data_IF_788783217209
#
_entry.id   IF_788783217209
#
_cell.length_a   1.000
_cell.length_b   1.000
_cell.length_c   1.000
_cell.angle_alpha   90.00
_cell.angle_beta   90.00
_cell.angle_gamma   90.00
#
_symmetry.space_group_name_H-M   'P 1'
#
loop_
_entity.id
_entity.type
_entity.pdbx_description
1 polymer ?
#
# COMPACT_ATOMS: atom_id res chain seq x y z
N UNK A 1 -15.66 14.33 -22.95
CA UNK A 1 -15.50 12.74 -22.81
C UNK A 1 -13.73 13.13 -21.40
N UNK A 2 -14.17 12.85 -20.18
CA UNK A 2 -12.86 12.86 -19.51
C UNK A 2 -12.06 12.27 -19.75
N UNK A 3 -10.29 13.28 -19.88
CA UNK A 3 -9.19 12.56 -19.67
C UNK A 3 -9.29 11.83 -19.10
N UNK A 4 -8.92 10.56 -19.22
CA UNK A 4 -8.42 9.79 -18.36
C UNK A 4 -6.92 9.94 -17.85
N UNK A 5 -7.08 10.36 -16.72
CA UNK A 5 -5.55 10.85 -15.90
C UNK A 5 -4.80 10.65 -16.17
N UNK A 6 -3.41 11.10 -16.22
CA UNK A 6 -2.39 11.32 -16.33
C UNK A 6 -2.13 10.27 -14.87
N UNK A 7 -1.07 9.21 -14.97
CA UNK A 7 -0.69 8.14 -14.23
C UNK A 7 0.22 9.33 -13.51
N UNK A 8 -0.09 9.50 -11.73
CA UNK A 8 -0.19 10.42 -11.10
C UNK A 8 1.48 9.71 -10.26
N UNK A 9 1.68 8.42 -10.04
CA UNK A 9 2.88 7.85 -9.33
C UNK A 9 3.88 6.92 -10.61
N UNK A 10 4.94 7.06 -10.20
CA UNK A 10 5.79 5.99 -10.78
C UNK A 10 5.92 5.12 -10.35
N UNK A 11 6.26 3.60 -10.81
CA UNK A 11 6.29 2.66 -10.12
C UNK A 11 7.45 2.68 -9.08
N UNK A 12 8.66 3.39 -9.04
CA UNK A 12 9.68 3.77 -8.23
C UNK A 12 9.72 4.68 -7.31
N UNK A 13 8.89 5.13 -6.95
CA UNK A 13 8.34 6.07 -6.36
C UNK A 13 7.26 5.64 -5.16
N UNK A 14 6.47 3.78 -5.24
CA UNK A 14 5.88 3.66 -5.23
C UNK A 14 5.94 3.39 -3.13
N UNK A 15 7.57 2.65 -3.14
CA UNK A 15 8.20 2.15 -2.16
C UNK A 15 8.21 3.46 -0.81
N UNK A 16 8.87 4.56 -1.60
CA UNK A 16 8.81 5.70 -0.73
C UNK A 16 7.35 6.33 -0.30
N UNK A 17 6.26 6.37 -1.24
CA UNK A 17 5.53 6.60 -0.59
C UNK A 17 4.69 5.99 0.41
N UNK A 18 4.32 4.57 0.29
CA UNK A 18 4.12 3.69 1.50
C UNK A 18 5.15 4.16 2.73
N UNK A 19 6.55 4.23 2.76
CA UNK A 19 7.43 4.74 3.66
C UNK A 19 6.72 5.51 4.40
N UNK A 20 6.42 7.07 3.67
CA UNK A 20 5.93 8.44 3.97
C UNK A 20 4.18 8.03 4.87
N UNK A 21 3.29 7.33 4.10
CA UNK A 21 2.07 6.60 4.84
C UNK A 21 2.17 5.84 6.20
N UNK A 22 3.02 5.19 5.96
CA UNK A 22 3.56 4.22 7.53
C UNK A 22 4.34 5.46 8.44
N UNK A 23 4.98 6.25 8.07
CA UNK A 23 5.82 6.93 9.10
C UNK A 23 5.71 7.02 10.76
N UNK A 24 4.04 7.45 10.57
CA UNK A 24 3.89 7.66 12.18
C UNK A 24 3.75 6.56 12.79
N UNK A 25 3.23 5.01 12.06
CA UNK A 25 3.06 4.05 13.39
C UNK A 25 4.19 3.12 13.01
N UNK A 26 5.41 3.41 12.36
CA UNK A 26 6.33 2.76 12.45
C UNK A 26 7.42 3.58 13.48
N UNK A 27 7.27 4.80 13.95
CA UNK A 27 8.02 5.62 14.58
C UNK A 27 8.45 4.78 15.51
N UNK A 28 10.13 5.02 16.48
CA UNK A 28 10.34 4.55 17.41
C UNK A 28 9.88 3.63 19.15
N UNK A 29 10.47 2.84 19.73
CA UNK A 29 9.82 2.55 20.57
C UNK A 29 9.04 2.71 21.70
N UNK A 30 9.41 4.19 21.76
CA UNK A 30 9.22 5.39 22.60
C UNK A 30 7.84 6.06 22.26
N UNK A 31 7.64 6.13 21.04
CA UNK A 31 5.88 7.05 21.00
C UNK A 31 5.46 5.47 20.26
N UNK A 32 4.52 5.27 21.13
CA UNK A 32 3.43 4.01 20.68
C UNK A 32 2.28 4.89 20.13
N UNK A 33 2.36 4.46 18.52
CA UNK A 33 0.77 4.42 17.96
C UNK A 33 0.04 3.78 18.39
N UNK A 34 -1.07 5.43 18.47
CA UNK A 34 -2.32 5.28 18.74
C UNK A 34 -3.55 4.21 17.75
N UNK A 35 -4.55 4.57 17.97
CA UNK A 35 -5.97 3.84 16.97
C UNK A 35 -6.13 4.80 15.84
N UNK A 36 -5.91 6.01 16.14
CA UNK A 36 -5.80 7.51 15.02
C UNK A 36 -4.84 7.14 14.16
N UNK A 37 -3.75 6.91 14.74
CA UNK A 37 -2.60 6.91 13.55
C UNK A 37 -2.66 5.60 12.56
N UNK A 38 -2.86 4.66 12.96
CA UNK A 38 -3.53 3.34 12.12
C UNK A 38 -4.77 3.99 11.47
N UNK A 39 -5.92 4.12 11.86
CA UNK A 39 -6.91 4.69 10.91
C UNK A 39 -6.25 5.89 9.96
N UNK A 40 -5.47 6.84 10.32
CA UNK A 40 -5.08 7.68 9.55
C UNK A 40 -3.98 6.72 8.08
N UNK A 41 -3.29 6.21 8.28
CA UNK A 41 -2.36 5.17 7.66
C UNK A 41 -3.10 4.31 6.90
N UNK A 42 -4.22 4.11 7.47
CA UNK A 42 -5.19 2.74 6.53
C UNK A 42 -5.70 3.71 5.20
N UNK A 43 -6.38 4.67 5.75
CA UNK A 43 -7.01 5.32 4.86
C UNK A 43 -6.25 6.16 3.70
N UNK A 44 -5.11 6.58 3.94
CA UNK A 44 -3.95 7.06 3.15
C UNK A 44 -3.75 5.85 2.40
N UNK A 45 -3.36 4.56 2.57
CA UNK A 45 -2.87 3.37 2.18
C UNK A 45 -4.05 2.85 1.33
N UNK A 46 -5.05 3.07 1.56
CA UNK A 46 -6.64 2.88 0.70
C UNK A 46 -6.81 3.74 -0.63
N UNK A 47 -6.49 5.17 -0.57
CA UNK A 47 -6.02 5.94 -1.56
C UNK A 47 -5.05 5.97 -2.30
N UNK A 48 -4.07 5.53 -1.73
CA UNK A 48 -2.86 5.02 -2.78
C UNK A 48 -2.84 3.85 -3.55
N UNK A 49 -3.31 3.01 -2.97
CA UNK A 49 -3.95 1.86 -3.59
C UNK A 49 -4.85 1.91 -5.11
N UNK A 50 -5.32 2.98 -4.88
CA UNK A 50 -6.42 3.29 -5.47
C UNK A 50 -5.84 4.37 -6.61
N UNK A 51 -5.10 5.18 -6.73
CA UNK A 51 -4.31 6.01 -7.49
C UNK A 51 -3.15 5.06 -8.10
N UNK A 52 -2.67 4.04 -7.57
CA UNK A 52 -1.68 2.86 -8.14
C UNK A 52 -2.78 2.04 -9.19
N UNK A 53 -3.92 1.75 -9.08
CA UNK A 53 -4.82 0.99 -10.04
C UNK A 53 -5.20 2.04 -10.71
N UNK A 54 -5.40 3.05 -10.84
CA UNK A 54 -5.54 4.04 -11.99
C UNK A 54 -4.71 3.98 -12.64
N UNK A 55 -3.09 3.67 -11.95
CA UNK A 55 -2.29 4.02 -13.37
C UNK A 55 -1.93 3.16 -13.80
N UNK A 56 -2.07 1.68 -13.03
CA UNK A 56 -2.13 0.29 -13.75
C UNK A 56 -3.05 -0.15 -15.56
N UNK A 57 -4.40 0.47 -15.15
CA UNK A 57 -5.41 0.56 -15.66
C UNK A 57 -5.26 1.28 -17.20
N UNK A 58 -4.57 2.71 -17.12
CA UNK A 58 -4.09 3.52 -17.84
C UNK A 58 -2.68 2.79 -18.53
N UNK A 59 -1.83 2.17 -17.87
CA UNK A 59 -1.17 1.45 -18.81
C UNK A 59 -1.14 0.37 -19.28
N UNK A 60 -2.00 -0.57 -18.79
CA UNK A 60 -2.61 -1.34 -19.47
C UNK A 60 -3.14 -0.89 -20.84
N UNK A 61 -4.22 -0.25 -20.46
CA UNK A 61 -4.65 0.19 -22.17
C UNK A 61 -4.06 1.17 -22.68
N UNK A 62 -3.14 1.37 -22.71
CA UNK A 62 -2.42 1.87 -23.37
C UNK A 62 -1.49 1.01 -24.08
N UNK A 63 -0.66 -0.18 -23.51
CA UNK A 63 -0.35 -1.27 -24.29
C UNK A 63 -1.26 -2.11 -24.94
N UNK A 64 -2.42 -2.16 -24.74
CA UNK A 64 -3.49 -2.56 -26.02
C UNK A 64 -3.73 -2.18 -27.30
N UNK A 65 -3.49 -0.62 -27.01
CA UNK A 65 -3.58 0.45 -28.13
C UNK A 65 -2.66 0.55 -29.07
N UNK A 66 -1.64 0.22 -28.20
CA UNK A 66 0.05 0.25 -28.72
C UNK A 66 1.39 -1.24 -29.26
N UNK A 67 0.35 -2.25 -29.13
CA UNK A 67 0.91 -3.69 -29.01
C UNK A 67 1.20 -4.08 -27.97
N UNK A 68 1.49 -5.43 -28.01
CA UNK A 68 1.24 -6.21 -26.79
C UNK A 68 3.16 -6.37 -26.72
N UNK A 69 3.66 -6.61 -25.40
CA UNK A 69 5.15 -6.31 -24.92
C UNK A 69 5.83 -5.14 -25.16
N UNK A 70 5.10 -3.85 -24.42
CA UNK A 70 5.92 -3.19 -24.50
C UNK A 70 6.56 -2.56 -23.00
N UNK A 71 7.54 -2.00 -23.29
CA UNK A 71 7.63 -0.78 -21.83
C UNK A 71 6.24 -0.50 -21.05
N UNK A 72 5.14 -0.38 -21.45
CA UNK A 72 3.69 -0.40 -20.44
C UNK A 72 3.54 -1.54 -20.24
N UNK A 73 3.32 -2.68 -20.93
CA UNK A 73 2.65 -3.91 -20.39
C UNK A 73 4.02 -4.04 -19.00
N UNK A 74 5.02 -4.09 -18.84
CA UNK A 74 6.29 -4.24 -18.21
C UNK A 74 5.96 -3.38 -16.52
N UNK A 75 5.06 -2.04 -17.25
CA UNK A 75 4.90 -0.92 -15.81
C UNK A 75 3.59 -1.27 -15.58
N UNK A 76 2.42 -1.72 -16.38
CA UNK A 76 1.22 -2.55 -15.81
C UNK A 76 1.86 -3.31 -14.74
N UNK A 77 2.88 -4.33 -15.22
CA UNK A 77 2.79 -5.90 -14.59
C UNK A 77 3.50 -5.26 -13.25
N UNK A 78 4.33 -4.20 -12.76
CA UNK A 78 4.83 -4.00 -11.56
C UNK A 78 3.96 -2.94 -10.95
N UNK A 79 3.24 -2.32 -11.60
CA UNK A 79 1.96 -1.72 -10.67
C UNK A 79 0.98 -2.72 -9.93
N UNK A 80 0.26 -3.71 -10.63
CA UNK A 80 -0.02 -5.19 -10.06
C UNK A 80 0.70 -5.83 -9.25
N UNK A 81 1.73 -5.60 -9.17
CA UNK A 81 3.02 -6.63 -8.39
C UNK A 81 2.61 -5.52 -7.27
N UNK A 82 2.86 -4.34 -6.97
CA UNK A 82 2.68 -3.56 -6.13
C UNK A 82 1.16 -3.86 -4.98
N UNK A 83 0.17 -3.39 -6.00
CA UNK A 83 -1.22 -3.39 -5.18
C UNK A 83 -1.38 -4.84 -5.08
N UNK A 84 -0.93 -5.78 -4.90
CA UNK A 84 -0.94 -7.36 -4.45
C UNK A 84 -0.01 -7.09 -3.32
N UNK A 85 1.32 -6.70 -3.05
CA UNK A 85 1.63 -6.42 -1.81
C UNK A 85 1.05 -5.03 -1.03
N UNK A 86 0.47 -4.40 -1.26
CA UNK A 86 -0.15 -3.21 -0.39
C UNK A 86 -1.59 -3.57 -0.05
N UNK A 87 -2.13 -4.33 -0.86
CA UNK A 87 -3.51 -4.79 -0.50
C UNK A 87 -3.18 -5.97 0.98
N UNK A 88 -1.78 -6.66 0.84
CA UNK A 88 -1.94 -7.66 2.08
C UNK A 88 -1.63 -6.77 3.53
N UNK A 89 -0.64 -5.85 3.34
CA UNK A 89 0.00 -4.92 4.44
C UNK A 89 -1.70 -3.91 5.03
N UNK A 90 -2.66 -3.87 4.02
CA UNK A 90 -3.86 -3.17 4.49
C UNK A 90 -4.16 -3.68 5.43
N UNK A 91 -4.28 -5.08 5.35
CA UNK A 91 -5.44 -6.32 5.83
C UNK A 91 -4.65 -6.59 7.07
N UNK A 92 -2.97 -6.18 7.06
CA UNK A 92 -2.28 -6.24 8.46
C UNK A 92 -2.70 -5.11 9.60
N UNK A 93 -2.19 -3.73 9.02
CA UNK A 93 -2.91 -2.63 9.48
C UNK A 93 -4.51 -3.06 10.00
N UNK A 94 -5.27 -3.24 9.18
CA UNK A 94 -7.09 -3.08 9.41
C UNK A 94 -7.17 -4.13 10.79
N UNK A 95 -6.33 -5.61 10.99
CA UNK A 95 -6.29 -6.41 12.02
C UNK A 95 -5.49 -5.41 13.24
N UNK A 96 -4.59 -4.38 13.26
CA UNK A 96 -4.09 -3.41 14.18
C UNK A 96 -5.12 -2.62 14.65
N UNK A 97 -6.05 -2.05 13.89
CA UNK A 97 -6.90 -1.59 14.12
C UNK A 97 -8.41 -2.27 14.98
N UNK A 98 -8.88 -3.46 14.12
CA UNK A 98 -9.37 -4.09 15.36
C UNK A 98 -8.85 -4.44 16.80
N UNK A 99 -7.86 -4.29 16.68
CA UNK A 99 -7.36 -5.20 18.14
C UNK A 99 -7.24 -3.91 18.74
N UNK A 100 -7.38 -2.18 18.39
CA UNK A 100 -8.02 -1.26 19.46
C UNK A 100 -9.38 -1.97 20.03
N UNK A 101 -9.89 -2.25 19.50
CA UNK A 101 -11.49 -2.30 19.70
C UNK A 101 -11.74 -3.40 20.82
N UNK A 102 -10.92 -4.32 20.65
CA UNK A 102 -10.34 -5.75 21.88
C UNK A 102 -10.30 -5.75 23.15
N UNK A 103 -9.49 -4.38 23.53
CA UNK A 103 -9.69 -3.76 25.18
C UNK A 103 -8.39 -4.54 25.58
N UNK A 104 -8.93 -5.39 26.61
CA UNK A 104 -8.29 -6.63 27.53
C UNK A 104 -7.46 -7.17 26.47
N UNK A 105 -7.98 -7.64 25.81
CA UNK A 105 -7.87 -8.91 24.72
C UNK A 105 -6.62 -7.96 23.20
N UNK A 106 -6.43 -6.66 23.44
CA UNK A 106 -5.82 -6.16 22.73
C UNK A 106 -4.11 -6.42 22.29
N UNK A 107 -3.55 -7.49 23.49
CA UNK A 107 -2.08 -7.96 23.26
C UNK A 107 -2.61 -9.05 22.45
N UNK A 108 -3.90 -9.54 22.73
CA UNK A 108 -3.82 -10.97 21.26
C UNK A 108 -3.96 -10.39 19.44
N UNK A 109 -4.90 -9.27 19.49
CA UNK A 109 -5.09 -8.75 18.45
C UNK A 109 -3.71 -8.25 17.58
N UNK A 110 -2.80 -7.56 18.43
CA UNK A 110 -1.24 -7.00 18.61
C UNK A 110 -0.12 -8.36 18.04
N UNK A 111 -0.50 -9.40 18.59
CA UNK A 111 0.29 -10.60 18.23
C UNK A 111 -0.38 -11.42 16.90
N UNK A 112 -1.17 -11.33 16.65
CA UNK A 112 -1.89 -12.11 15.33
C UNK A 112 -1.72 -11.29 14.50
N UNK A 113 -1.15 -9.32 14.90
CA UNK A 113 -1.31 -8.44 13.38
C UNK A 113 0.39 -8.55 13.10
N UNK A 114 0.69 -8.89 12.03
CA UNK A 114 2.18 -8.93 11.42
C UNK A 114 2.61 -7.94 10.58
N UNK A 115 2.36 -6.42 10.54
CA UNK A 115 2.16 -5.42 9.90
C UNK A 115 3.32 -4.77 9.94
N UNK A 116 4.43 -4.89 11.15
CA UNK A 116 5.63 -4.52 11.13
C UNK A 116 6.73 -5.37 9.63
N UNK A 117 6.17 -6.39 10.06
CA UNK A 117 7.30 -7.40 9.64
C UNK A 117 6.91 -6.98 7.70
N UNK A 118 5.38 -7.25 7.37
CA UNK A 118 5.19 -7.35 6.34
C UNK A 118 5.43 -5.56 5.88
N UNK A 119 5.48 -4.86 6.46
CA UNK A 119 6.11 -3.10 6.08
C UNK A 119 7.43 -3.67 5.61
N UNK A 120 8.69 -4.38 6.43
CA UNK A 120 9.70 -4.44 6.25
C UNK A 120 10.07 -5.26 5.06
N UNK A 121 9.40 -6.34 4.63
CA UNK A 121 9.64 -7.28 3.23
C UNK A 121 8.84 -6.38 2.36
N UNK A 122 7.76 -5.30 2.69
CA UNK A 122 7.77 -4.59 1.04
C UNK A 122 8.64 -3.86 1.03
N UNK A 123 9.78 -3.37 2.04
CA UNK A 123 10.55 -2.51 1.92
C UNK A 123 11.68 -3.01 0.79
N UNK A 124 12.10 -4.37 1.47
CA UNK A 124 13.14 -5.19 1.29
C UNK A 124 12.96 -5.68 -0.38
N UNK A 125 12.08 -6.40 -0.40
CA UNK A 125 11.39 -7.05 -1.51
C UNK A 125 11.89 -6.62 -3.18
N UNK A 126 12.81 -6.78 -4.13
CA UNK A 126 12.96 -6.16 -5.30
C UNK A 126 11.53 -6.78 -6.38
N UNK A 127 11.51 -6.00 -6.84
CA UNK A 127 9.99 -5.98 -7.87
C UNK A 127 10.26 -4.73 -9.27
#
# INVERSE_FOLDING_TARGET
MSLFGECLVEPDEIKSGVKNILAKVTKTPDQSAIEIDFIDANSKLIKFIQEIEECQRYSRDFEIKNYHFSRWGEKSDKYFTYISYMRYLKLQISAVIESFELGELRSMGFKISMWREQAEEFYAKEI
#
